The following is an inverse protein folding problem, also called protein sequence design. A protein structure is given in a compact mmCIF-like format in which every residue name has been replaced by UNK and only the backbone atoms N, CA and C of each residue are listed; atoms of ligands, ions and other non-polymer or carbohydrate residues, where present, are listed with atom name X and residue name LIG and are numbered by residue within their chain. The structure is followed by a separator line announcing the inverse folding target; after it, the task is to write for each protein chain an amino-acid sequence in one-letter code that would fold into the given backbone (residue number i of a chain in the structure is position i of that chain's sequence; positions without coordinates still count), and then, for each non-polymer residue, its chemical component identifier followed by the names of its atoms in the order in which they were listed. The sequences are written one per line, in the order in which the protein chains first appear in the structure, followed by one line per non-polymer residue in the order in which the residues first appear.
data_IF_447463158704
#
_entry.id   IF_447463158704
#
_cell.length_a   1.000
_cell.length_b   1.000
_cell.length_c   1.000
_cell.angle_alpha   90.00
_cell.angle_beta   90.00
_cell.angle_gamma   90.00
#
_symmetry.space_group_name_H-M   'P 1'
#
loop_
_entity.id
_entity.type
_entity.pdbx_description
1 polymer ?
#
# COMPACT_ATOMS: atom_id res chain seq x y z
N UNK A 1 -35.98 -62.70 74.36
CA UNK A 1 -37.16 -62.35 73.76
C UNK A 1 -36.85 -60.39 72.86
N UNK A 2 -36.67 -60.86 71.66
CA UNK A 2 -37.18 -59.94 70.90
C UNK A 2 -36.77 -58.06 71.03
N UNK A 3 -36.51 -57.53 70.21
CA UNK A 3 -36.48 -57.29 69.21
C UNK A 3 -35.88 -56.38 68.08
N UNK A 4 -34.74 -56.72 67.05
CA UNK A 4 -33.95 -55.43 66.57
C UNK A 4 -35.08 -55.36 65.06
N UNK A 5 -35.40 -53.29 65.23
CA UNK A 5 -35.85 -53.08 63.94
C UNK A 5 -34.73 -52.06 63.79
N UNK A 6 -34.10 -52.50 62.22
CA UNK A 6 -33.33 -51.40 61.26
C UNK A 6 -33.94 -50.45 61.31
N UNK A 7 -33.64 -49.04 61.68
CA UNK A 7 -33.73 -48.01 60.93
C UNK A 7 -32.79 -47.62 59.39
N UNK A 8 -32.87 -47.71 58.31
CA UNK A 8 -32.74 -47.22 56.99
C UNK A 8 -32.38 -45.93 57.04
N UNK A 9 -30.94 -45.90 56.99
CA UNK A 9 -30.35 -44.63 55.99
C UNK A 9 -30.39 -44.40 54.90
N UNK A 10 -31.35 -42.92 54.61
CA UNK A 10 -31.33 -42.76 53.45
C UNK A 10 -30.03 -42.19 53.14
N UNK A 11 -29.36 -42.55 52.24
CA UNK A 11 -28.39 -41.63 51.52
C UNK A 11 -29.19 -41.01 50.62
N UNK A 12 -29.23 -39.61 50.98
CA UNK A 12 -29.65 -38.27 49.56
C UNK A 12 -28.68 -37.70 49.58
N UNK A 13 -27.84 -38.49 47.78
CA UNK A 13 -26.96 -38.35 46.86
C UNK A 13 -27.36 -36.37 46.51
N UNK A 14 -27.25 -35.57 47.34
CA UNK A 14 -26.70 -33.90 46.15
C UNK A 14 -25.84 -34.58 44.99
N UNK A 15 -26.43 -34.19 43.70
CA UNK A 15 -25.63 -34.35 42.78
C UNK A 15 -25.86 -32.57 42.48
N UNK A 16 -24.11 -32.18 42.77
CA UNK A 16 -23.62 -31.07 42.24
C UNK A 16 -23.80 -30.86 40.83
N UNK A 17 -24.72 -29.91 40.12
CA UNK A 17 -24.35 -30.15 38.75
C UNK A 17 -23.34 -28.64 38.52
N UNK A 18 -22.06 -29.06 38.02
CA UNK A 18 -20.88 -28.22 37.86
C UNK A 18 -21.04 -27.26 36.45
N UNK A 19 -21.45 -26.56 36.29
CA UNK A 19 -22.21 -25.80 35.10
C UNK A 19 -20.60 -24.70 35.04
N UNK A 20 -20.10 -26.06 34.16
CA UNK A 20 -18.68 -25.30 33.10
C UNK A 20 -19.01 -24.30 32.17
N UNK A 21 -19.07 -23.29 32.76
CA UNK A 21 -19.15 -21.94 31.86
C UNK A 21 -17.88 -21.77 31.36
N UNK A 22 -18.12 -21.97 29.69
CA UNK A 22 -16.91 -22.21 28.56
C UNK A 22 -16.99 -20.31 28.40
N UNK A 23 -16.00 -19.71 29.04
CA UNK A 23 -15.90 -18.28 28.37
C UNK A 23 -15.20 -18.52 27.35
N UNK A 24 -15.61 -18.75 25.89
CA UNK A 24 -15.47 -18.28 24.77
C UNK A 24 -14.28 -17.10 24.32
N UNK A 25 -13.34 -16.74 25.02
CA UNK A 25 -12.40 -15.75 24.70
C UNK A 25 -12.55 -15.67 23.55
N UNK A 26 -13.23 -14.56 22.83
CA UNK A 26 -12.83 -13.92 21.53
C UNK A 26 -11.89 -13.29 21.81
N UNK A 27 -10.41 -13.63 21.05
CA UNK A 27 -9.59 -12.69 21.14
C UNK A 27 -9.74 -12.28 20.03
N UNK A 28 -10.22 -10.63 20.25
CA UNK A 28 -9.93 -9.62 19.27
C UNK A 28 -8.49 -9.58 18.83
N UNK A 29 -7.28 -10.37 18.10
CA UNK A 29 -6.80 -9.71 17.44
C UNK A 29 -6.84 -7.97 17.41
N UNK A 30 -6.03 -7.62 17.90
CA UNK A 30 -5.29 -6.37 17.18
C UNK A 30 -5.26 -6.33 15.80
N UNK A 31 -5.84 -5.92 15.28
CA UNK A 31 -5.39 -5.75 13.44
C UNK A 31 -4.08 -4.97 13.01
N UNK A 32 -2.67 -5.44 14.14
CA UNK A 32 -1.95 -5.00 13.85
C UNK A 32 -1.34 -6.04 12.27
N UNK A 33 -1.53 -4.33 11.68
CA UNK A 33 -0.91 -4.55 9.77
C UNK A 33 0.65 -4.94 10.12
N UNK A 34 0.97 -6.57 9.37
CA UNK A 34 2.53 -6.82 9.28
C UNK A 34 3.38 -5.99 8.57
N UNK A 35 4.91 -5.10 9.05
CA UNK A 35 5.43 -4.34 8.26
C UNK A 35 6.71 -5.61 7.90
N UNK A 36 6.77 -5.58 6.79
CA UNK A 36 7.84 -6.35 6.13
C UNK A 36 9.60 -5.26 5.58
N UNK A 37 10.35 -5.39 6.07
CA UNK A 37 11.50 -4.87 5.21
C UNK A 37 11.72 -5.39 3.85
N UNK A 38 12.37 -4.41 3.36
CA UNK A 38 12.62 -4.38 1.66
C UNK A 38 14.19 -5.38 1.75
N UNK A 39 14.61 -5.41 2.72
CA UNK A 39 15.92 -5.61 2.84
C UNK A 39 16.58 -6.12 3.67
N UNK A 40 16.03 -7.38 4.44
CA UNK A 40 16.63 -8.21 5.54
C UNK A 40 17.25 -7.77 6.20
N UNK A 41 18.66 -7.99 5.45
CA UNK A 41 20.29 -7.96 5.49
C UNK A 41 20.51 -6.36 5.46
N UNK A 42 19.77 -5.48 5.89
CA UNK A 42 19.56 -4.07 5.83
C UNK A 42 19.73 -3.21 3.89
N UNK A 43 19.25 -2.70 3.97
CA UNK A 43 19.11 -1.64 2.36
C UNK A 43 20.18 -1.10 2.36
N UNK A 44 20.76 -1.33 0.51
CA UNK A 44 21.95 -0.86 -0.30
C UNK A 44 21.96 0.80 0.03
N UNK A 45 23.52 1.27 0.88
CA UNK A 45 23.30 2.82 0.79
C UNK A 45 22.84 3.12 2.16
N UNK A 46 22.11 2.31 3.11
CA UNK A 46 22.19 2.33 4.50
C UNK A 46 23.05 2.11 5.21
N UNK A 47 24.21 1.26 5.03
CA UNK A 47 24.98 0.64 6.04
C UNK A 47 25.66 1.67 6.89
N UNK A 48 25.25 1.19 8.13
CA UNK A 48 25.72 2.16 9.22
C UNK A 48 24.72 2.68 9.91
N UNK A 49 23.31 3.09 8.94
CA UNK A 49 22.65 3.93 9.62
C UNK A 49 21.70 2.98 10.37
N UNK A 50 21.31 2.84 11.60
CA UNK A 50 20.58 1.78 12.29
C UNK A 50 19.68 2.89 13.70
N UNK A 51 19.46 4.06 13.45
CA UNK A 51 18.40 4.64 14.05
C UNK A 51 16.87 4.52 13.75
N UNK A 52 16.17 4.84 14.44
CA UNK A 52 14.80 4.52 13.93
C UNK A 52 14.35 5.43 13.47
N UNK A 53 13.02 5.22 12.97
CA UNK A 53 12.46 5.95 12.30
C UNK A 53 11.68 7.15 13.09
N UNK A 54 11.31 8.55 13.31
CA UNK A 54 11.15 9.76 13.51
C UNK A 54 9.65 10.09 12.98
N UNK A 55 8.34 9.57 13.78
CA UNK A 55 7.27 9.88 13.57
C UNK A 55 6.70 11.33 14.31
N UNK A 56 6.12 11.91 14.00
CA UNK A 56 5.64 13.24 13.82
C UNK A 56 4.15 13.48 13.75
N UNK A 57 3.06 14.09 14.84
CA UNK A 57 1.77 13.72 14.79
C UNK A 57 1.30 15.10 14.45
N UNK A 58 0.95 15.68 13.77
CA UNK A 58 -0.27 17.07 13.16
C UNK A 58 -0.85 17.22 14.28
N UNK A 59 -1.24 18.20 14.14
CA UNK A 59 -2.36 18.84 15.17
C UNK A 59 -4.01 17.92 14.91
N UNK A 60 -3.81 17.73 13.30
CA UNK A 60 -4.65 17.16 12.87
C UNK A 60 -4.90 15.37 13.17
N UNK A 61 -4.02 15.18 14.01
CA UNK A 61 -4.10 13.73 14.48
C UNK A 61 -3.08 12.78 13.18
N UNK A 62 -2.62 13.17 12.10
CA UNK A 62 -2.01 12.73 10.62
C UNK A 62 -0.33 12.10 11.08
N UNK A 63 -0.10 10.87 11.14
CA UNK A 63 1.26 10.55 11.39
C UNK A 63 2.53 10.64 10.14
N UNK A 64 3.57 11.36 10.39
CA UNK A 64 4.54 11.89 9.33
C UNK A 64 6.11 11.23 9.56
N UNK A 65 6.52 10.56 8.78
CA UNK A 65 7.90 9.45 8.84
C UNK A 65 8.75 10.23 8.39
N UNK A 66 9.75 9.88 8.88
CA UNK A 66 11.23 10.79 8.78
C UNK A 66 12.15 9.80 9.13
N UNK A 67 13.33 9.95 8.84
CA UNK A 67 14.28 9.25 8.43
C UNK A 67 14.49 7.77 8.64
N UNK A 68 13.81 7.52 7.44
CA UNK A 68 13.38 5.97 6.82
C UNK A 68 15.34 5.61 6.41
N UNK A 69 15.37 4.71 6.91
CA UNK A 69 17.07 4.01 6.58
C UNK A 69 16.40 2.19 6.53
N UNK A 70 15.68 1.68 7.11
CA UNK A 70 15.20 0.68 6.79
C UNK A 70 13.77 0.97 6.08
N UNK A 71 13.81 1.05 4.61
CA UNK A 71 12.98 0.95 3.85
C UNK A 71 11.99 -0.17 4.10
N UNK A 72 10.54 -0.39 4.26
CA UNK A 72 9.40 -1.69 4.53
C UNK A 72 7.82 -1.41 4.00
N UNK A 73 7.39 -2.25 3.61
CA UNK A 73 5.99 -2.27 3.33
C UNK A 73 5.01 -2.57 4.36
N UNK A 74 3.90 -1.83 4.80
CA UNK A 74 2.77 -2.28 5.45
C UNK A 74 1.63 -2.88 5.01
N UNK A 75 1.43 -4.24 5.21
CA UNK A 75 0.85 -5.06 4.42
C UNK A 75 -0.90 -4.80 4.90
N UNK A 76 -1.93 -5.11 3.65
CA UNK A 76 -3.04 -4.63 4.19
C UNK A 76 -3.39 -5.84 3.00
N UNK A 77 -4.35 -6.72 3.50
CA UNK A 77 -4.66 -7.86 2.61
C UNK A 77 -6.57 -8.09 2.94
N UNK A 78 -7.27 -7.96 1.77
CA UNK A 78 -8.42 -8.54 1.44
C UNK A 78 -8.44 -9.56 2.47
N UNK A 79 -10.28 -9.96 3.09
CA UNK A 79 -10.59 -11.63 3.32
C UNK A 79 -10.63 -11.99 1.87
N UNK A 80 -9.91 -13.43 2.09
CA UNK A 80 -10.20 -14.51 1.24
C UNK A 80 -11.05 -14.66 0.10
N UNK A 81 -12.49 -14.52 0.97
CA UNK A 81 -13.82 -14.36 -0.03
C UNK A 81 -14.14 -12.96 -1.08
N UNK A 82 -13.36 -12.01 -0.58
CA UNK A 82 -13.25 -10.82 -1.51
C UNK A 82 -12.17 -10.69 -2.35
N UNK A 83 -11.18 -11.34 -2.17
CA UNK A 83 -9.77 -11.37 -2.87
C UNK A 83 -9.82 -11.07 -3.88
N UNK A 84 -9.47 -10.18 -5.11
CA UNK A 84 -9.07 -10.75 -6.77
C UNK A 84 -8.04 -10.99 -6.88
N UNK A 85 -7.21 -11.19 -6.25
CA UNK A 85 -5.80 -10.69 -6.76
C UNK A 85 -5.05 -9.70 -7.17
N UNK A 86 -5.67 -8.86 -7.41
CA UNK A 86 -5.24 -7.77 -7.35
C UNK A 86 -4.48 -7.05 -6.27
N UNK A 87 -3.27 -5.84 -6.83
CA UNK A 87 -2.01 -5.63 -5.55
C UNK A 87 -1.47 -3.99 -5.96
N UNK A 88 -1.67 -3.36 -5.32
CA UNK A 88 -0.99 -2.15 -5.42
C UNK A 88 -0.55 -2.18 -4.01
N UNK A 89 1.06 -1.48 -4.98
CA UNK A 89 2.20 -0.55 -4.00
C UNK A 89 2.27 0.67 -3.67
N UNK A 90 1.73 1.54 -2.76
CA UNK A 90 1.03 2.46 -2.87
C UNK A 90 3.23 3.47 -2.23
N UNK A 91 2.84 4.62 -2.47
CA UNK A 91 4.28 5.48 -2.22
C UNK A 91 3.52 6.79 -1.71
N UNK A 92 3.28 7.27 -0.50
CA UNK A 92 2.91 8.33 0.27
C UNK A 92 3.92 9.87 -0.38
N UNK A 93 3.47 10.56 -0.70
CA UNK A 93 3.86 11.62 -0.52
C UNK A 93 5.02 12.47 0.42
N UNK A 94 4.96 13.59 0.67
CA UNK A 94 5.92 14.25 1.33
C UNK A 94 6.93 15.29 0.76
N UNK A 95 7.16 15.39 -0.55
CA UNK A 95 8.00 16.47 -0.98
C UNK A 95 9.78 15.13 -1.15
N UNK A 96 9.58 14.33 -0.79
CA UNK A 96 10.84 14.09 -0.88
C UNK A 96 12.11 13.56 0.85
N UNK A 97 11.05 14.23 1.46
CA UNK A 97 11.74 14.57 2.79
C UNK A 97 11.09 14.04 3.99
N UNK A 98 9.69 13.82 3.90
CA UNK A 98 9.16 13.05 4.59
C UNK A 98 7.82 12.60 4.02
N UNK A 99 6.94 11.33 4.82
CA UNK A 99 6.07 10.48 4.31
C UNK A 99 4.36 10.68 5.20
N UNK A 100 3.80 11.28 4.27
CA UNK A 100 2.37 11.52 4.97
C UNK A 100 1.97 10.25 4.85
N UNK A 101 1.83 9.10 5.70
CA UNK A 101 1.25 8.06 5.45
C UNK A 101 0.19 7.31 5.75
N UNK A 102 -1.05 8.41 6.45
CA UNK A 102 -1.73 8.30 6.84
C UNK A 102 -2.86 8.52 5.10
N UNK A 103 -3.52 9.54 5.29
CA UNK A 103 -4.41 9.98 4.14
C UNK A 103 -3.76 9.22 2.61
N UNK A 104 -2.57 9.39 2.56
CA UNK A 104 -2.13 8.83 1.18
C UNK A 104 -1.14 7.69 1.36
N UNK A 105 -1.13 7.13 2.29
CA UNK A 105 -1.24 5.15 3.01
C UNK A 105 -2.30 4.62 3.40
N UNK A 106 -1.82 4.62 4.41
CA UNK A 106 -2.87 3.52 6.01
C UNK A 106 -4.23 3.75 5.15
N UNK A 107 -5.08 4.32 4.75
CA UNK A 107 -6.43 4.72 4.42
C UNK A 107 -6.70 4.40 3.37
N UNK A 108 -5.67 4.32 2.25
CA UNK A 108 -5.72 4.04 0.49
C UNK A 108 -6.04 2.33 1.03
N UNK A 109 -4.67 1.85 1.80
CA UNK A 109 -4.50 0.24 1.78
C UNK A 109 -5.95 -0.49 2.09
N UNK A 110 -6.34 0.25 3.75
CA UNK A 110 -7.64 -0.22 4.09
C UNK A 110 -8.38 0.07 3.31
N UNK A 111 -8.99 1.04 2.86
CA UNK A 111 -10.23 1.16 1.69
C UNK A 111 -9.74 -0.12 0.52
N UNK A 112 -8.67 -0.22 -0.24
CA UNK A 112 -8.37 -1.04 -1.29
C UNK A 112 -8.71 -2.58 -0.68
N UNK A 113 -8.30 -2.81 0.72
CA UNK A 113 -8.35 -3.99 1.09
C UNK A 113 -10.06 -4.16 1.46
N UNK A 114 -10.55 -3.58 1.95
CA UNK A 114 -12.26 -3.82 2.23
C UNK A 114 -12.87 -3.87 0.33
N UNK A 115 -11.86 -3.66 -0.52
CA UNK A 115 -12.40 -3.84 -1.86
C UNK A 115 -11.89 -4.87 -2.74
N UNK A 116 -11.23 -6.09 -1.75
CA UNK A 116 -10.83 -6.89 -2.40
C UNK A 116 -9.59 -6.93 -2.98
N UNK A 117 -8.44 -5.60 -3.03
CA UNK A 117 -7.14 -5.52 -3.76
C UNK A 117 -6.24 -5.28 -2.59
N UNK A 118 -5.27 -6.68 -2.35
CA UNK A 118 -4.57 -5.90 -1.78
C UNK A 118 -3.52 -4.76 -1.73
N UNK A 119 -3.14 -4.05 -0.76
CA UNK A 119 -2.53 -2.82 -0.47
C UNK A 119 -1.25 -2.91 0.11
N UNK A 120 -0.24 -2.26 0.02
CA UNK A 120 1.12 -2.40 0.01
C UNK A 120 2.01 -1.32 0.66
N UNK A 121 1.77 -0.38 1.65
CA UNK A 121 1.99 1.06 1.78
C UNK A 121 3.40 0.99 2.33
N UNK A 122 4.77 1.49 1.14
CA UNK A 122 5.58 1.75 1.22
C UNK A 122 6.26 2.92 1.63
N UNK A 123 7.15 2.84 2.20
CA UNK A 123 8.25 3.55 3.56
C UNK A 123 9.24 3.81 2.54
N UNK A 124 9.96 4.40 1.72
CA UNK A 124 10.90 4.73 1.00
C UNK A 124 11.68 5.51 1.09
N UNK A 125 13.14 5.67 1.21
CA UNK A 125 14.26 6.43 1.79
C UNK A 125 13.53 7.73 0.96
N UNK A 126 14.25 8.95 2.02
CA UNK A 126 14.08 10.35 1.94
C UNK A 126 14.94 10.95 1.73
N UNK A 127 15.18 11.35 -0.13
CA UNK A 127 16.58 11.91 -0.88
C UNK A 127 16.43 13.48 -0.45
N UNK A 128 15.61 14.26 0.10
CA UNK A 128 15.03 15.90 0.20
C UNK A 128 15.18 15.86 1.92
N UNK A 129 15.21 14.96 2.63
CA UNK A 129 15.02 15.06 3.70
C UNK A 129 16.51 15.79 4.64
N UNK A 130 16.31 16.72 5.63
CA UNK A 130 17.52 17.49 5.87
C UNK A 130 18.56 16.87 6.47
N UNK A 131 19.82 17.07 5.65
CA UNK A 131 21.07 15.79 5.92
C UNK A 131 21.04 14.63 5.28
N UNK A 132 20.11 14.36 4.20
CA UNK A 132 19.94 13.09 3.63
C UNK A 132 21.56 12.76 2.76
N UNK A 133 21.75 11.70 2.76
CA UNK A 133 22.61 11.36 1.02
C UNK A 133 22.22 10.63 0.45
N UNK A 134 20.82 10.17 0.64
CA UNK A 134 19.92 9.42 -0.41
C UNK A 134 19.78 10.16 -1.57
N UNK A 135 19.35 9.62 -3.00
CA UNK A 135 19.04 10.13 -4.32
C UNK A 135 17.56 9.41 -4.53
N UNK A 136 16.85 10.40 -5.57
CA UNK A 136 15.87 9.27 -5.73
C UNK A 136 15.98 8.53 -6.58
N UNK A 137 16.56 8.65 -7.64
CA UNK A 137 17.19 7.02 -8.59
C UNK A 137 18.28 6.44 -8.02
N UNK A 138 19.05 7.07 -7.17
CA UNK A 138 19.50 5.84 -6.08
C UNK A 138 19.41 5.11 -4.68
N UNK A 139 18.08 5.72 -4.36
CA UNK A 139 17.44 5.00 -2.83
C UNK A 139 16.08 5.04 -3.12
N UNK A 140 14.81 5.88 -4.01
CA UNK A 140 14.07 6.37 -3.64
C UNK A 140 13.21 5.01 -4.27
N UNK A 141 13.76 5.37 -5.72
CA UNK A 141 12.94 4.46 -7.36
C UNK A 141 13.78 2.87 -6.46
N UNK A 142 14.91 2.06 -6.46
CA UNK A 142 15.26 0.84 -5.96
C UNK A 142 14.13 0.95 -4.49
N UNK A 143 13.69 1.42 -4.03
CA UNK A 143 13.25 1.09 -3.33
C UNK A 143 11.56 0.97 -3.36
N UNK A 144 10.63 1.23 -4.06
CA UNK A 144 9.95 1.15 -5.01
C UNK A 144 9.82 -0.48 -5.85
N UNK A 145 10.86 -0.11 -6.58
CA UNK A 145 11.33 -1.58 -7.16
C UNK A 145 11.56 -2.84 -6.83
N UNK A 146 11.92 -2.70 -5.39
CA UNK A 146 12.14 -3.72 -4.90
C UNK A 146 10.87 -4.41 -4.15
N UNK A 147 10.03 -3.42 -3.52
CA UNK A 147 8.91 -2.99 -2.90
C UNK A 147 7.73 -4.28 -4.11
N UNK A 148 7.83 -4.03 -5.52
CA UNK A 148 7.23 -4.16 -6.49
C UNK A 148 7.73 -6.32 -6.63
N UNK A 149 8.96 -6.02 -6.96
CA UNK A 149 9.67 -7.59 -6.52
C UNK A 149 9.13 -8.50 -5.56
N UNK A 150 9.47 -7.79 -4.22
CA UNK A 150 9.05 -8.68 -3.10
C UNK A 150 7.47 -8.93 -2.98
N UNK A 151 6.30 -8.31 -3.07
CA UNK A 151 5.13 -8.39 -3.54
C UNK A 151 4.97 -9.71 -4.70
N UNK A 152 5.59 -9.40 -5.43
CA UNK A 152 5.65 -10.82 -6.61
C UNK A 152 6.21 -11.86 -5.90
N UNK A 153 7.05 -11.83 -5.27
CA UNK A 153 7.86 -12.86 -4.73
C UNK A 153 7.09 -13.95 -3.43
N UNK A 154 6.31 -13.19 -2.89
CA UNK A 154 5.14 -13.54 -1.77
C UNK A 154 4.06 -13.87 -2.41
N UNK A 155 4.08 -13.11 -3.48
CA UNK A 155 2.70 -13.76 -4.27
C UNK A 155 1.29 -14.55 -3.88
N UNK A 156 1.83 -16.10 -3.60
CA UNK A 156 1.20 -17.01 -3.04
C UNK A 156 0.37 -16.89 -1.84
N UNK A 157 1.45 -16.47 -1.05
CA UNK A 157 1.20 -16.11 0.30
C UNK A 157 0.27 -15.13 0.57
N UNK A 158 0.36 -13.91 -0.20
CA UNK A 158 -1.01 -12.91 0.48
C UNK A 158 -2.26 -13.19 -0.72
N UNK A 159 -2.00 -14.10 -1.39
CA UNK A 159 -3.46 -14.45 -2.51
C UNK A 159 -3.13 -13.22 -3.43
N UNK A 160 -1.94 -13.36 -3.75
CA UNK A 160 -2.21 -12.58 -4.77
C UNK A 160 -1.56 -12.70 -6.13
N UNK A 161 -1.77 -12.22 -7.16
CA UNK A 161 -1.67 -12.60 -8.46
C UNK A 161 -0.04 -11.46 -9.07
N UNK A 162 0.78 -12.43 -9.20
CA UNK A 162 2.21 -11.43 -9.33
C UNK A 162 1.82 -10.94 -10.87
N UNK A 163 1.02 -11.27 -11.64
CA UNK A 163 0.58 -10.72 -12.90
C UNK A 163 0.11 -9.39 -12.29
N UNK A 164 -0.97 -9.20 -11.42
CA UNK A 164 -1.44 -8.27 -11.33
C UNK A 164 -1.33 -7.00 -9.90
N UNK A 165 0.33 -7.11 -9.94
CA UNK A 165 1.00 -5.68 -8.83
C UNK A 165 1.19 -4.53 -9.78
N UNK A 166 0.25 -3.54 -8.92
CA UNK A 166 0.52 -2.40 -9.74
C UNK A 166 1.10 -0.99 -8.46
N UNK A 167 1.58 -0.26 -9.32
CA UNK A 167 1.89 0.81 -8.10
C UNK A 167 0.64 2.06 -8.27
N UNK A 168 0.91 2.83 -6.76
CA UNK A 168 0.05 3.99 -6.68
C UNK A 168 1.00 4.73 -6.13
N UNK A 169 0.99 5.95 -6.26
CA UNK A 169 1.77 7.34 -5.35
C UNK A 169 1.00 8.61 -5.44
N UNK A 170 1.18 9.12 -4.38
CA UNK A 170 0.86 10.44 -4.15
C UNK A 170 2.02 11.40 -4.42
N UNK A 171 1.49 12.86 -5.01
CA UNK A 171 2.46 13.69 -4.85
C UNK A 171 4.13 12.92 -5.27
N UNK A 172 4.88 13.37 -4.04
CA UNK A 172 6.49 12.69 -4.46
C UNK A 172 6.44 11.23 -4.68
N UNK A 173 5.45 10.86 -4.02
CA UNK A 173 5.49 9.56 -4.39
C UNK A 173 5.09 8.88 -5.27
N UNK A 174 3.70 9.57 -6.12
CA UNK A 174 3.44 10.05 -7.42
C UNK A 174 4.92 9.68 -8.43
N UNK A 175 6.08 10.53 -8.35
CA UNK A 175 6.90 10.57 -8.90
C UNK A 175 7.69 9.12 -8.89
N UNK A 176 7.57 8.95 -8.06
CA UNK A 176 8.54 7.42 -8.03
C UNK A 176 7.40 6.60 -8.38
N UNK A 177 6.26 6.62 -8.37
CA UNK A 177 5.66 5.48 -9.17
C UNK A 177 6.01 5.96 -10.76
N UNK A 178 5.83 7.07 -11.09
CA UNK A 178 6.35 7.08 -12.92
C UNK A 178 7.43 6.58 -12.98
N UNK A 179 8.29 6.86 -12.34
CA UNK A 179 9.91 6.78 -12.33
C UNK A 179 9.80 5.15 -12.67
N UNK A 180 9.17 4.19 -11.53
CA UNK A 180 8.97 2.92 -11.81
C UNK A 180 8.39 2.49 -13.12
N UNK A 181 7.77 2.75 -13.35
CA UNK A 181 6.44 2.86 -14.63
C UNK A 181 6.98 2.92 -16.09
N UNK A 182 8.04 4.12 -15.60
CA UNK A 182 9.32 3.99 -16.90
C UNK A 182 10.54 3.38 -17.22
N UNK A 183 11.06 3.15 -15.76
CA UNK A 183 12.34 2.85 -15.41
C UNK A 183 12.44 1.79 -14.93
N UNK A 184 11.68 0.63 -15.09
CA UNK A 184 11.63 -1.12 -14.61
C UNK A 184 12.41 -2.09 -15.52
N UNK A 185 12.84 -2.73 -15.03
CA UNK A 185 13.59 -3.98 -15.33
C UNK A 185 13.32 -5.22 -15.29
N UNK A 186 13.82 -5.98 -15.93
CA UNK A 186 13.01 -7.88 -16.09
C UNK A 186 13.98 -8.86 -14.75
N UNK A 187 14.14 -8.02 -14.20
CA UNK A 187 15.12 -8.56 -12.87
C UNK A 187 16.60 -9.22 -13.49
N UNK A 188 17.30 -9.34 -12.13
CA UNK A 188 18.95 -9.97 -12.83
C UNK A 188 19.10 -11.49 -12.11
N UNK A 189 19.05 -12.38 -13.11
CA UNK A 189 18.71 -13.97 -13.23
C UNK A 189 19.75 -14.75 -12.35
N UNK A 190 21.03 -13.79 -12.33
CA UNK A 190 22.37 -14.44 -11.48
C UNK A 190 22.15 -13.66 -9.81
N UNK A 191 21.09 -13.07 -9.88
CA UNK A 191 21.44 -12.20 -8.84
C UNK A 191 21.40 -12.97 -7.53
N UNK A 192 22.22 -12.91 -6.55
CA UNK A 192 22.36 -14.08 -4.92
C UNK A 192 20.74 -13.91 -4.28
N UNK A 193 20.00 -12.72 -4.25
CA UNK A 193 18.85 -12.81 -3.85
C UNK A 193 17.90 -12.84 -4.77
N UNK A 194 16.77 -14.17 -4.45
CA UNK A 194 15.76 -14.29 -5.37
C UNK A 194 14.81 -13.39 -5.51
N UNK A 195 14.59 -12.40 -4.88
CA UNK A 195 13.72 -11.53 -5.04
C UNK A 195 14.11 -10.58 -6.33
N UNK A 196 15.21 -9.96 -6.07
CA UNK A 196 16.01 -9.62 -7.29
C UNK A 196 16.20 -9.97 -9.22
N UNK A 197 15.52 -11.22 -8.82
CA UNK A 197 15.50 -11.94 -10.07
C UNK A 197 14.15 -11.65 -10.49
N UNK A 198 13.36 -11.20 -9.59
CA UNK A 198 11.56 -11.31 -10.72
C UNK A 198 11.94 -9.49 -10.98
N UNK A 199 11.06 -9.48 -12.24
CA UNK A 199 10.86 -8.27 -12.81
C UNK A 199 10.34 -7.03 -11.96
N UNK A 200 10.53 -5.88 -11.87
CA UNK A 200 10.02 -4.62 -11.50
C UNK A 200 8.87 -3.70 -12.06
N UNK A 201 8.59 -4.63 -13.17
CA UNK A 201 7.57 -4.11 -14.43
C UNK A 201 6.19 -3.40 -13.35
N UNK A 202 5.55 -2.63 -13.13
CA UNK A 202 4.04 -2.68 -12.79
C UNK A 202 3.61 -3.07 -13.51
N UNK A 203 2.27 -3.73 -13.33
CA UNK A 203 1.35 -4.24 -14.27
C UNK A 203 0.31 -2.97 -15.09
N UNK A 204 0.11 -1.49 -13.56
CA UNK A 204 -0.48 -0.58 -13.83
C UNK A 204 0.12 0.60 -12.91
N UNK A 205 -0.15 1.64 -13.37
CA UNK A 205 0.07 3.10 -12.17
C UNK A 205 -0.62 4.15 -12.05
N UNK A 206 -1.06 4.23 -10.77
CA UNK A 206 -2.12 5.17 -10.51
C UNK A 206 -1.01 6.63 -10.25
N UNK A 207 -1.30 7.48 -10.31
CA UNK A 207 -0.25 9.07 -10.36
C UNK A 207 -1.44 9.66 -9.80
N UNK A 208 -1.24 9.86 -8.00
CA UNK A 208 -2.21 11.34 -7.86
C UNK A 208 -1.51 12.44 -7.68
N UNK A 209 -1.96 13.69 -8.06
CA UNK A 209 -1.30 14.84 -8.13
C UNK A 209 0.51 14.54 -8.18
N UNK A 210 1.02 14.02 -9.21
CA UNK A 210 2.26 13.75 -9.03
C UNK A 210 3.07 14.72 -9.21
N UNK A 211 4.39 14.66 -8.35
CA UNK A 211 5.69 15.62 -8.87
C UNK A 211 6.28 15.57 -9.93
N UNK A 212 5.92 15.21 -10.87
CA UNK A 212 6.35 15.03 -12.51
C UNK A 212 7.94 15.78 -12.67
N UNK A 213 8.94 14.55 -12.90
CA UNK A 213 9.60 14.88 -13.46
C UNK A 213 9.66 15.88 -14.85
N UNK A 214 10.53 17.01 -15.21
CA UNK A 214 9.90 17.23 -16.28
C UNK A 214 9.91 16.52 -17.79
N UNK A 215 11.09 15.75 -17.49
CA UNK A 215 11.48 14.73 -18.58
C UNK A 215 11.63 13.22 -18.27
N UNK A 216 10.58 13.08 -17.75
CA UNK A 216 9.82 11.35 -17.70
C UNK A 216 9.83 11.26 -19.22
N UNK A 217 10.59 9.96 -19.30
CA UNK A 217 10.64 8.98 -20.55
C UNK A 217 9.15 8.29 -20.38
N UNK A 218 8.46 8.85 -21.93
CA UNK A 218 7.32 8.05 -21.73
C UNK A 218 7.30 6.99 -23.03
N UNK A 219 7.03 5.60 -23.09
CA UNK A 219 7.45 4.92 -23.87
C UNK A 219 6.13 4.15 -24.25
N UNK A 220 5.68 3.25 -25.35
CA UNK A 220 4.86 2.43 -25.65
C UNK A 220 4.67 0.88 -24.55
N UNK A 221 6.15 1.00 -23.99
CA UNK A 221 5.61 0.03 -22.89
C UNK A 221 5.75 0.05 -21.59
N UNK A 222 5.22 1.58 -21.60
CA UNK A 222 4.70 1.23 -20.24
C UNK A 222 3.29 0.74 -20.11
N UNK A 223 2.87 0.39 -18.38
CA UNK A 223 1.71 0.17 -18.12
C UNK A 223 0.48 0.89 -18.02
N UNK A 224 -0.88 0.53 -18.18
CA UNK A 224 -1.56 1.70 -18.31
C UNK A 224 -1.90 2.43 -17.04
N UNK A 225 -2.32 3.17 -17.24
CA UNK A 225 -1.95 4.69 -16.40
C UNK A 225 -3.70 5.11 -16.16
N UNK A 226 -3.60 5.02 -14.70
CA UNK A 226 -5.19 6.27 -14.08
C UNK A 226 -4.48 7.27 -13.12
N UNK A 227 -4.43 8.52 -13.41
CA UNK A 227 -4.38 9.70 -13.62
C UNK A 227 -5.23 10.83 -12.86
N UNK A 228 -5.14 10.88 -11.56
CA UNK A 228 -5.76 12.37 -11.31
C UNK A 228 -5.01 13.32 -10.37
N UNK A 229 -5.83 14.60 -10.48
CA UNK A 229 -5.38 15.75 -9.64
C UNK A 229 -6.31 16.50 -9.41
N UNK A 230 -5.90 17.41 -9.13
CA UNK A 230 -7.18 18.68 -8.50
C UNK A 230 -6.93 20.19 -9.90
N UNK A 231 -7.43 20.70 -9.92
CA UNK A 231 -7.58 21.68 -11.33
C UNK A 231 -6.98 23.04 -10.58
N UNK A 232 -7.56 23.10 -8.97
CA UNK A 232 -6.68 24.31 -8.61
C UNK A 232 -5.27 24.04 -7.51
N UNK A 233 -4.29 22.84 -8.05
CA UNK A 233 -3.40 22.52 -7.74
C UNK A 233 -2.18 23.13 -8.59
N UNK A 234 -1.07 23.20 -8.60
CA UNK A 234 0.06 24.20 -8.47
C UNK A 234 0.46 23.41 -10.40
N UNK A 235 0.71 25.08 -11.06
CA UNK A 235 0.73 24.56 -12.73
C UNK A 235 1.43 23.16 -12.79
N UNK A 236 2.25 22.82 -12.75
CA UNK A 236 3.18 21.67 -12.77
C UNK A 236 2.52 20.30 -12.66
N UNK A 237 1.35 20.40 -11.46
CA UNK A 237 0.54 19.29 -11.59
C UNK A 237 -1.08 19.15 -12.60
N UNK A 238 -1.44 20.08 -11.78
CA UNK A 238 -2.94 20.77 -12.72
C UNK A 238 -3.18 20.36 -14.50
N UNK A 239 -1.61 21.27 -14.86
CA UNK A 239 -1.02 21.24 -16.59
C UNK A 239 -0.62 19.70 -16.72
N UNK A 240 0.55 19.31 -15.99
CA UNK A 240 1.47 18.72 -16.29
C UNK A 240 1.12 17.35 -16.02
N UNK A 241 0.02 16.95 -15.61
CA UNK A 241 -0.15 15.21 -15.44
C UNK A 241 -1.28 15.34 -16.95
N UNK A 242 -2.09 16.56 -17.17
CA UNK A 242 -2.92 16.58 -18.68
C UNK A 242 -1.88 16.81 -19.85
N UNK A 243 -0.54 16.78 -19.47
CA UNK A 243 0.10 16.90 -20.58
C UNK A 243 1.07 15.41 -20.53
N UNK A 244 1.00 14.40 -19.58
CA UNK A 244 1.27 13.19 -19.43
C UNK A 244 0.37 12.22 -20.26
N UNK A 245 -0.91 12.46 -19.54
CA UNK A 245 -1.90 11.85 -20.12
C UNK A 245 -1.87 12.07 -22.35
N UNK A 246 -1.37 13.26 -22.58
CA UNK A 246 -1.36 13.33 -23.96
C UNK A 246 -0.27 12.62 -24.06
N UNK A 247 1.18 12.96 -23.65
CA UNK A 247 2.13 11.63 -23.97
C UNK A 247 2.03 10.24 -24.06
N UNK A 248 1.06 9.61 -22.81
CA UNK A 248 0.83 8.48 -23.14
C UNK A 248 -0.29 8.01 -23.84
N UNK A 249 -0.88 8.61 -24.40
CA UNK A 249 -1.73 8.61 -25.45
C UNK A 249 -1.41 7.92 -26.87
N UNK A 250 -0.10 9.32 -27.02
CA UNK A 250 0.73 9.20 -28.38
C UNK A 250 1.45 8.17 -28.87
N UNK A 251 1.94 7.49 -27.33
CA UNK A 251 2.93 6.48 -27.03
C UNK A 251 1.49 5.09 -27.03
N UNK A 252 0.60 5.35 -27.30
CA UNK A 252 -0.30 4.06 -27.34
C UNK A 252 -0.65 3.86 -26.12
N UNK A 253 -0.35 4.01 -25.12
CA UNK A 253 -0.66 3.42 -23.50
C UNK A 253 -2.40 3.60 -23.09
N UNK A 254 -2.85 3.09 -22.73
CA UNK A 254 -4.61 3.01 -22.39
C UNK A 254 -4.01 4.08 -20.96
N UNK A 255 -4.79 5.19 -21.01
CA UNK A 255 -4.69 6.12 -19.95
C UNK A 255 -5.85 6.51 -19.86
N UNK A 256 -6.45 6.94 -18.22
CA UNK A 256 -7.54 7.53 -18.29
C UNK A 256 -7.32 8.94 -16.84
N UNK A 257 -8.03 9.92 -17.00
CA UNK A 257 -7.29 11.33 -17.03
C UNK A 257 -8.61 11.89 -15.63
N UNK A 258 -8.69 11.81 -14.42
CA UNK A 258 -9.25 12.69 -14.07
C UNK A 258 -9.00 14.28 -13.31
N UNK A 259 -10.34 15.35 -13.38
CA UNK A 259 -9.18 16.67 -13.04
C UNK A 259 -10.58 17.21 -12.40
N UNK A 260 -10.35 17.45 -10.99
CA UNK A 260 -11.53 18.17 -10.21
C UNK A 260 -11.62 19.47 -10.06
N UNK A 261 -12.24 20.24 -10.33
CA UNK A 261 -12.70 21.64 -10.40
C UNK A 261 -12.75 21.65 -8.41
N UNK A 262 -12.22 22.89 -8.20
CA UNK A 262 -12.37 23.24 -6.46
C UNK A 262 -11.59 22.66 -6.27
N UNK A 263 -10.41 21.89 -6.10
CA UNK A 263 -9.89 20.69 -5.56
C UNK A 263 -8.54 20.92 -5.52
N UNK A 264 -7.36 21.16 -4.58
CA UNK A 264 -6.11 21.39 -4.63
C UNK A 264 -5.47 20.59 -3.89
N UNK A 265 -4.21 20.47 -3.48
CA UNK A 265 -3.40 19.35 -3.40
C UNK A 265 -3.29 18.49 -1.96
N UNK A 266 -3.03 17.69 -2.26
CA UNK A 266 -2.47 16.63 -0.84
C UNK A 266 -4.47 15.91 -0.09
N UNK A 267 -5.10 16.13 -1.54
CA UNK A 267 -6.18 15.39 -0.65
C UNK A 267 -6.50 13.92 -0.63
N UNK A 268 -5.54 13.06 -0.95
CA UNK A 268 -5.34 11.33 -0.20
C UNK A 268 -7.05 10.99 -0.38
N UNK A 269 -7.33 10.08 0.95
CA UNK A 269 -8.27 9.38 1.45
C UNK A 269 -8.42 9.76 2.69
N UNK A 270 -9.34 10.78 3.16
CA UNK A 270 -9.82 11.40 4.27
C UNK A 270 -11.64 11.42 4.12
N UNK A 271 -11.93 11.01 5.61
CA UNK A 271 -13.10 11.21 5.99
C UNK A 271 -13.64 13.04 5.33
N UNK A 272 -12.76 14.24 5.35
CA UNK A 272 -13.27 15.19 5.03
C UNK A 272 -13.16 15.57 4.05
N UNK A 273 -13.00 14.71 2.56
CA UNK A 273 -13.16 15.31 1.58
C UNK A 273 -14.87 14.79 1.51
N UNK A 274 -15.14 15.96 0.42
CA UNK A 274 -16.89 16.48 -0.03
C UNK A 274 -16.94 16.24 -1.33
N UNK A 275 -18.20 15.67 -2.12
CA UNK A 275 -18.34 16.57 -3.20
C UNK A 275 -17.68 15.02 -4.40
N UNK A 276 -17.73 15.22 -5.52
CA UNK A 276 -16.98 14.53 -5.99
C UNK A 276 -15.73 14.03 -5.77
N UNK A 277 -14.55 14.61 -5.24
CA UNK A 277 -13.39 14.00 -4.85
C UNK A 277 -13.38 13.02 -3.78
N UNK A 278 -14.55 13.13 -3.11
CA UNK A 278 -14.77 11.80 -2.06
C UNK A 278 -14.90 10.55 -2.65
N UNK A 279 -15.31 10.31 -3.79
CA UNK A 279 -15.59 8.96 -5.18
C UNK A 279 -14.58 8.75 -5.65
N UNK A 280 -13.26 9.35 -5.85
CA UNK A 280 -12.41 8.94 -6.63
C UNK A 280 -11.62 7.39 -6.45
N UNK A 281 -11.68 7.09 -4.92
CA UNK A 281 -11.30 5.62 -4.76
C UNK A 281 -11.83 4.77 -5.75
N UNK A 282 -13.02 5.07 -5.81
CA UNK A 282 -14.64 4.12 -6.09
C UNK A 282 -14.61 4.01 -7.75
N UNK A 283 -13.50 5.71 -8.45
CA UNK A 283 -13.15 5.26 -9.81
C UNK A 283 -12.30 4.46 -10.67
N UNK A 284 -10.96 4.49 -9.18
CA UNK A 284 -9.93 4.02 -9.57
C UNK A 284 -9.97 2.04 -9.90
N UNK A 285 -11.29 1.72 -8.82
CA UNK A 285 -11.72 0.59 -8.37
C UNK A 285 -12.55 0.60 -10.20
N UNK A 286 -13.06 1.49 -11.09
CA UNK A 286 -13.91 0.93 -11.91
C UNK A 286 -12.84 0.76 -13.43
N UNK A 287 -12.16 2.11 -13.22
CA UNK A 287 -11.13 1.75 -13.56
C UNK A 287 -10.22 0.23 -14.04
N UNK A 288 -9.92 0.00 -13.04
CA UNK A 288 -9.40 -1.24 -12.55
C UNK A 288 -10.05 -2.69 -13.35
N UNK A 289 -11.48 -2.72 -13.13
CA UNK A 289 -12.44 -3.52 -13.44
C UNK A 289 -12.45 -3.51 -15.39
N UNK A 290 -12.13 -2.08 -15.76
CA UNK A 290 -12.50 -2.20 -16.71
C UNK A 290 -11.30 -2.14 -17.93
N UNK A 291 -10.05 -2.17 -17.54
CA UNK A 291 -8.70 -2.77 -17.81
C UNK A 291 -8.71 -4.33 -17.45
N UNK A 292 -9.27 -5.20 -16.67
CA UNK A 292 -9.69 -6.75 -16.26
C UNK A 292 -8.79 -6.97 -15.10
N UNK A 293 -8.52 -6.18 -14.30
CA UNK A 293 -7.44 -6.07 -13.32
C UNK A 293 -8.41 -7.35 -12.02
N UNK A 294 -9.49 -6.97 -11.57
CA UNK A 294 -10.49 -7.21 -10.93
C UNK A 294 -11.51 -8.26 -10.73
N UNK A 295 -11.11 -8.99 -12.54
CA UNK A 295 -11.42 -10.08 -12.82
C UNK A 295 -11.10 -11.56 -11.35
N UNK A 296 -12.19 -12.16 -10.43
CA UNK A 296 -12.23 -13.30 -9.64
C UNK A 296 -11.15 -14.31 -10.33
N UNK A 297 -10.52 -15.15 -10.37
CA UNK A 297 -10.20 -16.39 -10.71
C UNK A 297 -11.51 -17.79 -10.59
#
# INVERSE_FOLDING_TARGET
MENIRESEIKHSAIRVATLLCVFALVAVAADQNVVVLLWPNGAPGSEGKTALEKVRITPDGEHVITSVYQPSITVYLPSREMATGAAVVIAPGGGHAELWVDHEGYAVAKWLSEHGVAGFVLKYRLAREAGSTYTIEGNSLPDMQRAIRLVRSRAAEWGVDPQRVGVMGFSAGGDIAARAATQFDAGDSAAADPVDRLSSKPAFQALIYPGLPPDLPVSRDEPPAFLLCGADDRAGISEGLPALFIQLKHAGVPAELHVYAGVGHGFGVRSANTGAIAGWPDQFLEWLSTIGFLKRK
#
